data_IF_046844402500
#
_entry.id   IF_046844402500
#
_cell.length_a   1.000
_cell.length_b   1.000
_cell.length_c   1.000
_cell.angle_alpha   90.00
_cell.angle_beta   90.00
_cell.angle_gamma   90.00
#
_symmetry.space_group_name_H-M   'P 1'
#
loop_
_entity.id
_entity.type
_entity.pdbx_description
1 polymer ?
#
# COMPACT_ATOMS: atom_id res chain seq x y z
N UNK A 1 11.43 6.71 -19.12
CA UNK A 1 10.77 6.50 -20.21
C UNK A 1 11.16 5.36 -21.28
N UNK A 2 10.56 3.86 -21.97
CA UNK A 2 10.70 3.65 -22.46
C UNK A 2 10.87 3.28 -23.77
N UNK A 3 11.71 3.64 -24.47
CA UNK A 3 11.75 3.43 -25.75
C UNK A 3 12.36 2.31 -26.77
N UNK A 4 10.99 1.61 -28.03
CA UNK A 4 12.10 0.44 -28.45
C UNK A 4 12.17 0.74 -29.62
N UNK A 5 13.07 1.03 -30.31
CA UNK A 5 13.52 1.15 -31.96
C UNK A 5 13.87 0.09 -32.29
N UNK A 6 13.78 -1.22 -31.78
CA UNK A 6 14.11 -2.46 -32.53
C UNK A 6 12.84 -2.17 -33.62
N UNK A 7 12.78 -3.74 -34.52
CA UNK A 7 11.68 -3.98 -35.14
C UNK A 7 11.26 -5.40 -34.78
N UNK A 8 10.98 -5.49 -33.81
CA UNK A 8 10.50 -6.27 -33.00
C UNK A 8 9.94 -5.84 -31.53
N UNK A 9 8.63 -6.75 -31.22
CA UNK A 9 8.03 -6.58 -29.52
C UNK A 9 8.42 -7.20 -28.95
N UNK A 10 8.91 -6.43 -27.57
CA UNK A 10 9.19 -7.20 -25.99
C UNK A 10 8.21 -6.74 -25.00
N UNK A 11 8.21 -7.54 -24.21
CA UNK A 11 7.96 -7.18 -22.71
C UNK A 11 8.74 -7.00 -22.14
N UNK A 12 8.56 -6.64 -20.58
CA UNK A 12 9.96 -5.91 -20.42
C UNK A 12 9.16 -6.48 -18.54
N UNK A 13 9.63 -6.52 -17.73
CA UNK A 13 9.61 -6.75 -16.26
C UNK A 13 9.89 -6.02 -15.21
N UNK A 14 9.80 -5.47 -14.19
CA UNK A 14 10.61 -4.69 -13.03
C UNK A 14 10.70 -5.48 -11.82
N UNK A 15 11.68 -5.31 -10.91
CA UNK A 15 12.15 -5.47 -9.85
C UNK A 15 12.77 -4.53 -8.90
N UNK A 16 12.94 -4.21 -7.69
CA UNK A 16 13.45 -3.49 -6.93
C UNK A 16 14.26 -4.36 -5.97
N UNK A 17 15.63 -3.62 -5.35
CA UNK A 17 16.43 -4.78 -4.76
C UNK A 17 17.29 -3.27 -3.31
N UNK A 18 17.64 -4.03 -2.70
CA UNK A 18 17.99 -2.66 -1.80
C UNK A 18 19.82 -2.79 -1.96
N UNK A 19 20.34 -2.29 -2.44
CA UNK A 19 22.04 -2.15 -2.63
C UNK A 19 22.63 -1.86 -1.27
N UNK A 20 22.20 -0.72 -0.51
CA UNK A 20 22.65 -0.54 1.02
C UNK A 20 21.50 0.39 1.89
N UNK A 21 21.49 0.06 3.07
CA UNK A 21 21.02 0.71 4.25
C UNK A 21 20.20 0.34 4.94
N UNK A 22 19.13 0.92 5.44
CA UNK A 22 18.31 0.44 6.32
C UNK A 22 17.18 -0.26 6.13
N UNK A 23 16.89 -1.87 6.61
CA UNK A 23 15.85 -1.88 6.00
C UNK A 23 14.26 -1.66 6.70
N UNK A 24 14.18 -1.25 7.71
CA UNK A 24 13.17 -0.32 8.47
C UNK A 24 12.38 0.39 7.32
N UNK A 25 13.35 1.49 6.64
CA UNK A 25 12.54 2.32 5.61
C UNK A 25 12.37 1.92 4.42
N UNK A 26 13.21 0.71 3.96
CA UNK A 26 12.86 -0.30 2.66
C UNK A 26 11.25 -0.82 3.00
N UNK A 27 10.99 -1.14 4.01
CA UNK A 27 9.86 -2.39 4.48
C UNK A 27 8.85 -1.57 4.56
N UNK A 28 8.97 -0.14 4.97
CA UNK A 28 7.64 0.81 5.14
C UNK A 28 7.59 1.67 3.57
N UNK A 29 8.47 1.59 2.82
CA UNK A 29 7.94 2.67 1.46
C UNK A 29 7.37 1.51 0.83
N UNK A 30 6.18 2.25 0.09
CA UNK A 30 5.14 1.99 -1.10
C UNK A 30 5.34 2.23 -2.53
N UNK A 31 5.15 1.82 -3.43
CA UNK A 31 4.92 2.21 -4.58
C UNK A 31 4.28 1.85 -5.94
N UNK A 32 4.12 2.88 -6.27
CA UNK A 32 2.79 2.62 -7.85
C UNK A 32 3.61 2.91 -8.75
N UNK A 33 3.26 1.73 -9.69
CA UNK A 33 3.92 1.87 -11.16
C UNK A 33 2.89 1.96 -12.05
N UNK A 34 2.68 2.88 -12.92
CA UNK A 34 1.98 3.08 -13.71
C UNK A 34 2.18 3.41 -15.31
N UNK A 35 1.52 2.76 -15.84
CA UNK A 35 1.37 3.04 -17.93
C UNK A 35 0.69 3.68 -18.41
N UNK A 36 0.10 3.11 -19.71
CA UNK A 36 -1.27 3.07 -19.77
C UNK A 36 -2.46 2.56 -18.97
N UNK A 37 -2.20 1.37 -18.30
CA UNK A 37 -2.50 0.96 -17.05
C UNK A 37 -1.79 0.57 -15.84
N UNK A 38 -2.80 0.43 -14.82
CA UNK A 38 -2.12 0.19 -13.48
C UNK A 38 -1.57 -1.36 -13.52
N UNK A 39 0.44 -0.92 -13.02
CA UNK A 39 1.03 -2.05 -13.39
C UNK A 39 1.18 -2.43 -12.03
N UNK A 40 1.31 -1.47 -10.84
CA UNK A 40 1.82 -2.27 -9.78
C UNK A 40 1.15 -1.24 -8.53
N UNK A 41 0.98 -1.89 -7.49
CA UNK A 41 0.79 -0.74 -6.17
C UNK A 41 0.80 -1.75 -5.16
N UNK A 42 1.26 -1.02 -4.01
CA UNK A 42 2.04 -1.74 -2.88
C UNK A 42 3.21 -1.48 -2.00
N UNK A 43 3.68 -2.30 -1.58
CA UNK A 43 4.94 -2.40 -0.56
C UNK A 43 5.91 -2.51 -1.41
N UNK A 44 7.01 -1.81 -1.02
CA UNK A 44 8.44 -1.73 -2.54
C UNK A 44 9.20 -3.09 -2.15
N UNK A 45 9.04 -3.96 -0.67
CA UNK A 45 9.35 -5.09 -1.08
C UNK A 45 8.94 -6.16 -1.72
N UNK A 46 7.67 -6.04 -2.07
CA UNK A 46 6.40 -6.61 -2.96
C UNK A 46 6.95 -6.64 -4.93
N UNK A 47 7.48 -5.28 -5.23
CA UNK A 47 8.43 -4.98 -6.32
C UNK A 47 9.01 -6.56 -6.60
N UNK A 48 8.75 -7.28 -6.79
CA UNK A 48 9.74 -8.35 -7.79
C UNK A 48 8.77 -9.33 -9.07
N UNK A 49 9.42 -8.80 -9.87
CA UNK A 49 8.89 -9.87 -11.29
C UNK A 49 7.69 -9.33 -11.84
N UNK A 50 7.46 -7.70 -11.88
CA UNK A 50 5.79 -6.99 -11.98
C UNK A 50 6.18 -6.99 -13.74
N UNK A 51 5.29 -7.19 -14.34
CA UNK A 51 5.24 -7.23 -15.73
C UNK A 51 4.76 -5.60 -16.42
N UNK A 52 5.31 -5.11 -17.01
CA UNK A 52 5.31 -3.55 -17.28
C UNK A 52 4.25 -3.97 -18.47
N UNK A 53 4.26 -4.88 -19.32
CA UNK A 53 3.54 -4.99 -20.68
C UNK A 53 4.31 -5.16 -21.46
N UNK A 54 3.81 -5.61 -22.81
CA UNK A 54 4.08 -5.51 -24.04
C UNK A 54 4.94 -3.84 -24.94
N UNK A 55 5.95 -3.81 -25.14
CA UNK A 55 6.47 -2.55 -26.24
C UNK A 55 6.44 -2.94 -27.37
N UNK A 56 5.31 -2.13 -28.14
CA UNK A 56 5.82 -2.62 -29.83
C UNK A 56 6.69 -1.79 -30.35
N UNK A 57 6.99 -2.96 -31.62
CA UNK A 57 8.83 -2.03 -32.53
C UNK A 57 8.15 -0.36 -32.51
N UNK A 58 8.82 0.23 -32.50
CA UNK A 58 9.29 1.76 -33.05
C UNK A 58 8.49 2.37 -32.02
N UNK A 59 8.40 1.83 -30.47
CA UNK A 59 7.11 2.91 -29.87
C UNK A 59 8.03 3.51 -28.73
N UNK A 60 7.72 4.54 -28.54
CA UNK A 60 8.34 4.95 -27.36
C UNK A 60 6.87 4.81 -25.75
N UNK A 61 6.86 4.78 -25.33
CA UNK A 61 5.89 4.33 -23.57
C UNK A 61 6.15 4.86 -22.81
N UNK A 62 5.98 5.48 -21.96
CA UNK A 62 6.20 6.73 -20.88
C UNK A 62 5.28 5.68 -19.22
N UNK A 63 6.32 5.36 -18.20
CA UNK A 63 5.92 4.97 -17.64
C UNK A 63 6.05 5.66 -16.58
N UNK A 64 5.32 5.63 -15.19
CA UNK A 64 5.77 6.70 -13.50
C UNK A 64 5.50 5.77 -12.63
N UNK A 65 6.81 5.94 -12.23
CA UNK A 65 6.85 5.42 -10.58
C UNK A 65 6.68 6.08 -9.75
N UNK A 66 6.19 6.28 -8.68
CA UNK A 66 6.21 6.84 -7.39
C UNK A 66 6.34 6.22 -6.17
N UNK A 67 7.08 6.48 -5.35
CA UNK A 67 7.39 6.08 -4.29
C UNK A 67 6.91 6.96 -3.17
N UNK A 68 6.59 6.09 -1.77
CA UNK A 68 5.73 6.93 -0.63
C UNK A 68 6.29 6.52 0.29
N UNK A 69 7.00 7.42 1.09
CA UNK A 69 6.85 7.30 2.61
C UNK A 69 5.39 7.58 2.89
N UNK A 70 4.73 6.01 3.68
CA UNK A 70 3.49 6.49 4.51
C UNK A 70 3.47 7.60 5.75
N UNK A 71 1.96 8.44 5.50
CA UNK A 71 2.05 9.62 6.21
C UNK A 71 1.86 9.47 8.19
N UNK A 72 2.05 7.71 8.37
CA UNK A 72 2.04 7.22 10.20
C UNK A 72 3.37 7.09 10.19
N UNK A 73 4.56 7.54 9.45
CA UNK A 73 5.97 7.06 9.75
C UNK A 73 6.09 7.86 10.65
N UNK A 74 6.66 7.82 11.86
CA UNK A 74 7.22 8.62 12.84
C UNK A 74 8.37 8.47 13.20
N UNK A 75 9.44 9.09 14.66
CA UNK A 75 10.10 9.35 13.86
C UNK A 75 11.20 7.89 14.64
N UNK A 76 10.82 6.84 14.53
CA UNK A 76 11.51 5.34 14.63
C UNK A 76 12.06 5.51 12.84
N UNK A 77 11.72 6.60 11.70
CA UNK A 77 12.36 6.29 10.31
C UNK A 77 13.10 7.60 9.74
N UNK A 78 13.41 8.44 11.26
CA UNK A 78 14.03 9.68 10.96
C UNK A 78 15.58 9.05 10.55
N UNK A 79 16.25 10.08 9.67
CA UNK A 79 17.63 9.89 10.02
C UNK A 79 17.63 8.57 9.00
N UNK A 80 16.95 7.33 9.07
CA UNK A 80 17.40 6.41 8.19
C UNK A 80 17.45 6.65 6.43
N UNK A 81 18.16 5.66 6.13
CA UNK A 81 18.75 6.07 4.66
C UNK A 81 18.66 4.64 4.12
N UNK A 82 18.29 4.60 2.62
CA UNK A 82 18.34 3.12 2.08
C UNK A 82 18.85 3.61 0.38
N UNK A 83 19.10 3.11 -0.08
CA UNK A 83 20.05 2.73 -1.62
C UNK A 83 19.41 2.06 -2.39
N UNK A 84 18.44 2.09 -3.31
CA UNK A 84 17.52 0.82 -3.58
C UNK A 84 18.01 1.29 -5.50
N UNK A 85 18.08 0.04 -5.50
CA UNK A 85 18.21 -0.71 -7.48
C UNK A 85 16.85 -1.69 -7.70
N UNK A 86 16.62 -0.34 -8.76
CA UNK A 86 15.91 -0.60 -9.94
C UNK A 86 16.13 -1.69 -11.27
N UNK A 87 15.65 -3.25 -10.98
CA UNK A 87 15.95 -3.47 -12.24
C UNK A 87 14.88 -3.84 -13.06
N UNK A 88 15.40 -3.19 -14.64
CA UNK A 88 14.21 -3.73 -16.03
C UNK A 88 15.00 -4.98 -16.93
N UNK A 89 14.31 -5.46 -17.01
CA UNK A 89 15.22 -6.26 -17.72
C UNK A 89 13.80 -6.88 -18.76
N UNK A 90 13.76 -7.48 -19.92
CA UNK A 90 13.03 -8.17 -21.23
C UNK A 90 12.82 -9.91 -20.55
N UNK A 91 11.56 -9.92 -20.61
CA UNK A 91 11.26 -11.22 -20.26
C UNK A 91 10.28 -11.64 -21.55
N UNK A 92 11.45 -12.66 -22.32
CA UNK A 92 10.78 -13.93 -23.45
C UNK A 92 9.64 -14.40 -22.58
N UNK A 93 8.36 -14.21 -23.53
CA UNK A 93 7.55 -15.57 -23.15
C UNK A 93 6.31 -14.88 -23.37
N UNK A 94 5.50 -15.26 -24.49
CA UNK A 94 3.95 -15.94 -25.16
C UNK A 94 3.05 -14.46 -24.97
N UNK A 95 2.02 -14.07 -26.31
CA UNK A 95 1.09 -12.98 -25.68
C UNK A 95 0.19 -14.14 -24.77
N UNK A 96 -1.08 -13.36 -23.88
CA UNK A 96 -1.78 -13.84 -23.22
C UNK A 96 -2.61 -14.12 -24.22
N UNK A 97 -3.10 -15.44 -24.05
CA UNK A 97 -4.21 -15.95 -24.50
C UNK A 97 -4.06 -17.52 -25.41
N UNK A 98 -2.89 -18.26 -25.31
CA UNK A 98 -3.55 -19.67 -25.76
C UNK A 98 -2.75 -20.31 -25.03
N UNK A 99 -3.63 -20.43 -23.71
CA UNK A 99 -3.96 -21.54 -22.49
C UNK A 99 -5.40 -22.18 -22.50
N UNK A 100 -5.71 -22.08 -23.59
CA UNK A 100 -7.27 -22.88 -23.81
C UNK A 100 -7.57 -24.13 -23.64
N UNK A 101 -6.93 -24.63 -22.45
CA UNK A 101 -7.98 -25.89 -21.87
C UNK A 101 -9.29 -25.20 -21.44
N UNK A 102 -10.36 -25.65 -22.18
CA UNK A 102 -11.69 -25.35 -21.66
C UNK A 102 -12.27 -26.65 -20.96
N UNK A 103 -12.23 -25.67 -19.83
CA UNK A 103 -13.22 -26.36 -18.27
C UNK A 103 -13.50 -27.58 -19.30
N UNK A 104 -13.48 -28.97 -18.61
CA UNK A 104 -14.07 -30.13 -18.80
C UNK A 104 -16.07 -29.67 -18.83
N UNK A 105 -16.64 -29.46 -19.27
CA UNK A 105 -18.32 -29.46 -18.92
C UNK A 105 -18.53 -30.02 -17.28
N UNK A 106 -19.58 -29.27 -16.78
CA UNK A 106 -19.07 -29.77 -15.39
C UNK A 106 -21.04 -30.95 -16.56
N UNK A 107 -20.54 -32.26 -15.68
CA UNK A 107 -21.31 -33.23 -15.72
C UNK A 107 -22.51 -33.14 -15.11
N UNK A 108 -23.68 -32.73 -15.96
CA UNK A 108 -25.33 -32.50 -15.15
C UNK A 108 -25.54 -33.92 -14.17
N UNK A 109 -25.59 -33.96 -12.99
CA UNK A 109 -26.66 -35.14 -12.45
C UNK A 109 -28.02 -34.29 -12.15
N UNK A 110 -28.75 -35.54 -12.83
CA UNK A 110 -30.15 -35.65 -13.13
C UNK A 110 -30.59 -35.39 -11.43
N UNK A 111 -31.59 -34.41 -11.51
CA UNK A 111 -32.31 -34.17 -10.06
C UNK A 111 -33.39 -34.90 -10.12
N UNK A 112 -33.95 -36.14 -9.55
CA UNK A 112 -35.00 -36.14 -8.69
C UNK A 112 -35.54 -35.86 -7.46
N UNK A 113 -36.56 -35.65 -7.15
CA UNK A 113 -37.36 -35.03 -6.22
C UNK A 113 -36.78 -33.45 -5.97
N UNK A 114 -38.03 -32.44 -6.55
CA UNK A 114 -38.26 -31.41 -5.59
C UNK A 114 -39.27 -31.47 -4.23
N UNK A 115 -38.42 -30.75 -3.01
CA UNK A 115 -39.41 -30.55 -1.91
C UNK A 115 -39.60 -28.99 -2.14
N UNK A 116 -41.16 -28.58 -2.09
CA UNK A 116 -41.52 -27.41 -1.69
C UNK A 116 -41.21 -26.59 -0.18
N UNK A 117 -41.07 -25.31 -0.53
CA UNK A 117 -40.68 -24.20 0.62
C UNK A 117 -41.97 -24.01 1.10
N UNK A 118 -42.81 -23.23 1.78
CA UNK A 118 -42.57 -23.65 3.39
C UNK A 118 -43.67 -23.17 4.30
N UNK A 119 -43.70 -23.61 5.24
CA UNK A 119 -44.48 -22.62 6.43
C UNK A 119 -43.82 -22.40 8.03
N UNK A 120 -44.18 -21.24 8.35
CA UNK A 120 -43.43 -20.61 9.25
C UNK A 120 -43.13 -20.31 11.02
N UNK A 121 -42.57 -19.79 11.29
CA UNK A 121 -42.88 -19.57 13.02
C UNK A 121 -42.56 -20.97 13.96
N UNK A 122 -41.06 -20.41 14.61
CA UNK A 122 -41.36 -20.18 16.23
C UNK A 122 -40.21 -20.02 16.72
N UNK A 123 -39.66 -18.85 17.44
CA UNK A 123 -38.93 -18.56 18.23
C UNK A 123 -37.39 -18.96 19.01
N UNK A 124 -36.36 -18.15 18.97
CA UNK A 124 -35.67 -17.93 20.49
C UNK A 124 -34.56 -16.89 19.20
N UNK A 125 -33.96 -16.31 20.47
CA UNK A 125 -33.10 -15.03 19.93
C UNK A 125 -32.05 -14.84 20.22
N UNK A 126 -30.85 -14.70 19.38
CA UNK A 126 -30.03 -14.74 18.77
C UNK A 126 -29.07 -13.34 18.13
N UNK A 127 -29.37 -12.39 19.02
CA UNK A 127 -28.70 -10.92 19.48
C UNK A 127 -27.63 -10.45 18.12
N UNK A 128 -28.10 -9.78 17.23
CA UNK A 128 -27.46 -8.82 16.34
C UNK A 128 -26.71 -7.78 17.56
N UNK A 129 -25.04 -8.46 17.66
CA UNK A 129 -24.28 -7.36 18.23
C UNK A 129 -23.93 -6.35 16.82
N UNK A 130 -24.26 -4.87 17.58
CA UNK A 130 -24.21 -4.08 16.69
C UNK A 130 -22.42 -3.98 16.60
N UNK A 131 -21.52 -3.33 15.58
CA UNK A 131 -20.51 -3.77 15.75
C UNK A 131 -20.23 -1.89 16.25
N UNK A 132 -19.93 -1.78 17.70
CA UNK A 132 -19.48 -0.63 17.54
C UNK A 132 -18.28 -0.61 17.13
N UNK A 133 -18.16 1.30 16.16
CA UNK A 133 -17.52 2.18 15.93
C UNK A 133 -16.21 1.97 17.29
N UNK A 134 -15.08 2.14 16.86
CA UNK A 134 -14.04 2.40 17.69
C UNK A 134 -14.02 4.09 18.53
N UNK A 135 -14.49 4.22 19.09
CA UNK A 135 -14.39 5.54 19.50
C UNK A 135 -12.95 6.16 19.61
N UNK A 136 -12.72 6.70 18.46
CA UNK A 136 -11.06 7.37 18.73
C UNK A 136 -11.46 8.55 19.30
N UNK A 137 -11.44 8.71 20.37
CA UNK A 137 -11.36 9.47 21.74
C UNK A 137 -10.09 9.68 21.83
N UNK A 138 -9.37 11.10 21.01
CA UNK A 138 -7.96 11.91 21.76
C UNK A 138 -7.75 11.58 23.59
N UNK A 139 -6.92 11.25 23.85
CA UNK A 139 -6.82 10.96 25.37
C UNK A 139 -6.31 12.14 25.89
N UNK A 140 -7.12 13.09 25.98
CA UNK A 140 -7.15 14.23 26.93
C UNK A 140 -6.19 14.22 27.83
N UNK A 141 -6.16 13.47 28.69
CA UNK A 141 -5.54 12.98 30.24
C UNK A 141 -4.10 13.45 30.19
N UNK A 142 -3.25 13.13 28.78
CA UNK A 142 -2.22 13.65 28.74
C UNK A 142 -1.75 14.78 28.33
N UNK A 143 -2.75 15.61 27.25
CA UNK A 143 -2.42 16.98 26.46
C UNK A 143 -2.40 17.91 27.46
N UNK A 144 -3.27 17.74 28.68
CA UNK A 144 -3.44 19.27 29.54
C UNK A 144 -2.56 19.40 30.50
N UNK A 145 -2.37 18.25 31.27
CA UNK A 145 -0.88 18.41 32.49
C UNK A 145 0.28 18.68 31.55
N UNK A 146 0.58 18.21 29.97
CA UNK A 146 1.65 18.68 29.52
C UNK A 146 1.45 20.27 29.18
N UNK A 147 0.39 20.80 28.59
CA UNK A 147 0.06 22.34 28.19
C UNK A 147 0.59 22.66 29.68
N UNK A 148 -0.03 22.57 30.92
CA UNK A 148 -0.20 23.21 32.40
C UNK A 148 1.81 23.20 32.77
N UNK A 149 2.34 22.03 32.49
CA UNK A 149 3.66 22.32 32.48
C UNK A 149 4.75 23.20 31.75
N UNK A 150 4.31 23.48 30.51
CA UNK A 150 4.80 24.14 29.38
C UNK A 150 4.55 25.53 30.10
N UNK A 151 3.37 25.89 30.50
CA UNK A 151 2.87 27.34 31.04
C UNK A 151 3.68 27.79 31.70
N UNK A 152 3.47 26.79 33.33
CA UNK A 152 4.17 27.25 34.32
C UNK A 152 5.70 27.47 34.10
N UNK A 153 6.28 26.79 33.06
CA UNK A 153 7.46 27.12 32.92
C UNK A 153 7.51 28.20 32.22
N UNK A 154 7.03 28.37 31.31
CA UNK A 154 6.63 30.35 30.17
C UNK A 154 7.08 31.36 31.25
N UNK A 155 5.69 31.06 32.54
CA UNK A 155 5.35 31.93 33.49
C UNK A 155 7.16 32.69 34.69
N UNK A 156 7.61 31.25 34.60
CA UNK A 156 9.04 30.91 35.57
C UNK A 156 10.18 32.22 35.10
N UNK A 157 10.08 31.83 33.37
CA UNK A 157 11.18 32.52 32.76
C UNK A 157 10.95 34.03 32.59
N UNK A 158 9.26 34.85 32.33
CA UNK A 158 9.25 35.76 32.41
C UNK A 158 9.13 36.32 33.26
N UNK A 159 9.27 35.39 34.64
CA UNK A 159 9.26 36.08 35.81
C UNK A 159 10.33 36.65 36.40
N UNK A 160 11.66 35.62 36.19
CA UNK A 160 12.84 36.05 35.98
C UNK A 160 13.25 36.74 35.23
N UNK A 161 12.95 37.05 34.11
CA UNK A 161 13.42 38.12 33.51
C UNK A 161 12.77 39.82 33.77
N UNK A 162 11.78 39.67 34.54
CA UNK A 162 11.53 40.79 35.22
C UNK A 162 12.30 41.20 36.40
N UNK A 163 13.09 40.37 36.73
CA UNK A 163 13.80 40.62 38.18
C UNK A 163 14.77 41.12 37.49
N UNK A 164 15.64 41.15 36.53
CA UNK A 164 16.80 41.89 36.19
C UNK A 164 16.68 42.96 35.86
N UNK A 165 15.67 43.67 35.44
CA UNK A 165 15.14 44.99 35.12
C UNK A 165 14.95 45.95 36.02
N UNK A 166 15.21 45.43 37.51
CA UNK A 166 15.25 46.13 38.65
C UNK A 166 16.37 46.07 39.37
N UNK A 167 17.25 46.51 38.60
CA UNK A 167 18.41 46.34 39.78
C UNK A 167 19.22 48.16 38.90
#
# INVERSE_FOLDING_TARGET
EVVNESNESYSLAISADVEEGDRPLYDKLTVIVRGEEDKYSGPLCGLQKINLGSFPAESTRSLHMTLTLPVDAGNELQELAVRLKFHLYQVQGEPPGSGGEAPPNPVVPSYPGQPEEPPADEDNPGSYADPELPVTGTQLDLLLPLGLILFLIGLLILGSAKKEQKK
#
